data_IF_620322199209
#
_entry.id   IF_620322199209
#
_cell.length_a   1.000
_cell.length_b   1.000
_cell.length_c   1.000
_cell.angle_alpha   90.00
_cell.angle_beta   90.00
_cell.angle_gamma   90.00
#
_symmetry.space_group_name_H-M   'P 1'
#
loop_
_entity.id
_entity.type
_entity.pdbx_description
1 polymer ?
#
# COMPACT_ATOMS: atom_id res chain seq x y z
N UNK A 1 -6.73 -37.25 5.30
CA UNK A 1 -5.60 -37.93 5.82
C UNK A 1 -4.65 -36.35 5.46
N UNK A 2 -4.28 -35.75 6.82
CA UNK A 2 -3.33 -34.53 6.50
C UNK A 2 -1.86 -34.62 5.72
N UNK A 3 -1.57 -33.50 4.99
CA UNK A 3 -0.37 -33.57 4.06
C UNK A 3 0.65 -33.87 5.04
N UNK A 4 2.05 -34.59 4.22
CA UNK A 4 3.31 -34.27 5.10
C UNK A 4 3.64 -33.06 5.94
N UNK A 5 3.22 -31.57 4.99
CA UNK A 5 3.51 -30.35 5.99
C UNK A 5 2.58 -30.10 6.73
N UNK A 6 1.50 -30.59 6.86
CA UNK A 6 0.58 -30.44 7.65
C UNK A 6 0.66 -30.75 8.76
N UNK A 7 1.30 -32.16 8.82
CA UNK A 7 1.67 -32.92 9.94
C UNK A 7 2.81 -32.47 10.88
N UNK A 8 3.87 -31.81 9.72
CA UNK A 8 5.13 -31.41 9.92
C UNK A 8 4.65 -30.03 11.60
N UNK A 9 3.68 -28.89 10.47
CA UNK A 9 2.97 -27.99 11.26
C UNK A 9 2.16 -28.56 12.75
N UNK A 10 1.30 -29.37 12.29
CA UNK A 10 1.14 -29.74 13.74
C UNK A 10 2.17 -30.20 14.48
N UNK A 11 3.22 -30.51 14.50
CA UNK A 11 3.93 -30.97 15.67
C UNK A 11 4.72 -30.11 16.07
N UNK A 12 5.17 -29.31 15.25
CA UNK A 12 5.78 -28.19 15.96
C UNK A 12 5.08 -27.40 16.94
N UNK A 13 3.63 -27.07 16.08
CA UNK A 13 2.63 -25.95 16.92
C UNK A 13 1.95 -26.53 17.69
N UNK A 14 1.64 -27.79 17.94
CA UNK A 14 0.40 -28.77 18.48
C UNK A 14 -1.23 -28.51 17.50
N UNK A 15 -1.12 -27.43 16.79
CA UNK A 15 -2.40 -26.67 15.77
C UNK A 15 -1.94 -26.65 14.38
N UNK A 16 -3.05 -27.21 13.39
CA UNK A 16 -2.77 -26.35 11.98
C UNK A 16 -2.81 -25.39 12.28
N UNK A 17 -2.26 -24.13 11.42
CA UNK A 17 -2.43 -22.78 11.32
C UNK A 17 -3.67 -23.06 10.55
N UNK A 18 -4.94 -22.37 10.78
CA UNK A 18 -5.95 -22.34 9.78
C UNK A 18 -5.88 -21.11 8.70
N UNK A 19 -5.49 -21.47 7.80
CA UNK A 19 -5.42 -20.49 6.08
C UNK A 19 -6.41 -19.57 6.47
N UNK A 20 -7.34 -19.93 6.50
CA UNK A 20 -9.04 -19.03 6.96
C UNK A 20 -8.47 -17.70 7.89
N UNK A 21 -7.91 -18.00 9.18
CA UNK A 21 -8.00 -16.56 10.03
C UNK A 21 -7.02 -15.88 9.28
N UNK A 22 -5.88 -16.04 8.83
CA UNK A 22 -4.74 -15.36 8.12
C UNK A 22 -5.37 -13.92 7.07
N UNK A 23 -6.24 -14.65 6.07
CA UNK A 23 -6.37 -14.21 5.16
C UNK A 23 -7.93 -13.41 5.31
N UNK A 24 -8.57 -13.73 5.71
CA UNK A 24 -10.03 -12.83 6.54
C UNK A 24 -10.15 -11.69 6.98
N UNK A 25 -8.87 -11.29 7.97
CA UNK A 25 -8.96 -10.33 8.25
C UNK A 25 -8.01 -8.55 8.10
N UNK A 26 -7.50 -9.33 7.14
CA UNK A 26 -6.52 -8.56 6.29
C UNK A 26 -6.71 -8.17 4.52
N UNK A 27 -8.10 -9.38 4.29
CA UNK A 27 -8.33 -8.91 2.87
C UNK A 27 -9.91 -7.36 2.77
N UNK A 28 -10.38 -7.40 3.94
CA UNK A 28 -11.48 -6.35 3.87
C UNK A 28 -11.02 -5.38 4.65
N UNK A 29 -9.51 -4.65 5.13
CA UNK A 29 -8.89 -3.74 5.80
C UNK A 29 -8.14 -3.22 4.57
N UNK A 30 -7.47 -3.94 3.44
CA UNK A 30 -6.43 -3.34 2.63
C UNK A 30 -7.08 -2.52 2.09
N UNK A 31 -6.42 -1.08 2.32
CA UNK A 31 -6.96 0.14 1.44
C UNK A 31 -6.14 0.59 0.55
N UNK A 32 -4.60 -0.02 0.92
CA UNK A 32 -3.70 1.11 0.05
C UNK A 32 -2.97 -0.26 -1.09
N UNK A 33 -1.84 -0.16 -1.85
CA UNK A 33 -1.64 -0.81 -2.61
C UNK A 33 -0.13 -1.41 -2.67
N UNK A 34 0.07 -2.30 -1.97
CA UNK A 34 1.67 -2.51 -1.19
C UNK A 34 2.28 -3.46 -2.36
N UNK A 35 3.55 -3.58 -2.19
CA UNK A 35 4.44 -4.40 -2.70
C UNK A 35 4.07 -5.60 -3.23
N UNK A 36 3.39 -6.23 -2.24
CA UNK A 36 2.44 -7.54 -2.55
C UNK A 36 1.80 -7.69 -4.04
N UNK A 37 0.78 -6.89 -3.88
CA UNK A 37 0.01 -7.16 -4.75
C UNK A 37 0.92 -6.62 -6.18
N UNK A 38 1.67 -5.51 -6.00
CA UNK A 38 2.47 -5.50 -7.48
C UNK A 38 3.09 -6.26 -7.44
N UNK A 39 3.71 -7.72 -6.78
CA UNK A 39 4.35 -8.72 -7.25
C UNK A 39 2.97 -10.01 -8.04
N UNK A 40 2.22 -9.65 -7.26
CA UNK A 40 0.48 -10.57 -7.80
C UNK A 40 0.11 -9.91 -9.41
N UNK A 41 0.23 -8.91 -9.36
CA UNK A 41 -0.07 -8.02 -10.65
C UNK A 41 0.81 -8.63 -11.95
N UNK A 42 2.06 -7.94 -11.48
CA UNK A 42 3.58 -8.69 -12.12
C UNK A 42 3.41 -9.85 -12.68
N UNK A 43 3.05 -10.60 -11.62
CA UNK A 43 3.00 -12.61 -11.99
C UNK A 43 1.34 -12.96 -12.72
N UNK A 44 0.67 -11.82 -13.28
CA UNK A 44 -0.65 -12.24 -13.88
C UNK A 44 -1.57 -13.07 -13.24
N UNK A 45 -1.49 -12.53 -11.41
CA UNK A 45 -2.54 -13.46 -10.94
C UNK A 45 -3.61 -12.29 -10.49
N UNK A 46 -3.17 -11.69 -10.29
CA UNK A 46 -4.37 -9.92 -9.72
C UNK A 46 -5.24 -10.45 -10.25
N UNK A 47 -6.18 -10.75 -11.43
CA UNK A 47 -7.57 -11.07 -11.96
C UNK A 47 -8.50 -11.75 -11.16
N UNK A 48 -8.38 -12.12 -9.72
CA UNK A 48 -9.33 -12.58 -8.81
C UNK A 48 -10.23 -10.98 -8.86
N UNK A 49 -11.63 -10.85 -8.86
CA UNK A 49 -12.37 -9.73 -9.15
C UNK A 49 -12.30 -9.02 -7.08
N UNK A 50 -11.90 -9.98 -6.05
CA UNK A 50 -11.08 -9.37 -4.76
C UNK A 50 -9.43 -8.49 -5.19
N UNK A 51 -8.91 -8.86 -5.69
CA UNK A 51 -7.30 -8.07 -6.20
C UNK A 51 -7.52 -6.96 -6.78
N UNK A 52 -8.80 -6.49 -7.43
CA UNK A 52 -8.72 -5.30 -8.20
C UNK A 52 -9.50 -4.43 -7.55
N UNK A 53 -10.14 -4.49 -6.40
CA UNK A 53 -10.90 -3.77 -5.44
C UNK A 53 -9.70 -3.14 -3.96
N UNK A 54 -8.91 -4.17 -3.72
CA UNK A 54 -8.24 -4.12 -2.57
C UNK A 54 -7.23 -2.95 -3.25
N UNK A 55 -7.00 -2.22 -1.93
CA UNK A 55 -5.81 -1.47 -1.90
C UNK A 55 -5.67 -0.57 -3.26
N UNK A 56 -6.79 0.10 -3.76
CA UNK A 56 -7.27 1.19 -4.74
C UNK A 56 -7.02 2.44 -4.28
N UNK A 57 -7.21 2.50 -3.05
CA UNK A 57 -7.23 3.65 -2.38
C UNK A 57 -6.06 4.92 -2.60
N UNK A 58 -6.61 6.14 -2.90
CA UNK A 58 -5.20 7.19 -2.70
C UNK A 58 -5.67 8.22 -1.54
N UNK A 59 -4.77 8.24 -0.76
CA UNK A 59 -5.09 9.62 -0.09
C UNK A 59 -5.52 10.81 -0.57
N UNK A 60 -6.30 11.44 -0.57
CA UNK A 60 -6.98 12.74 -0.76
C UNK A 60 -5.69 13.68 -0.69
N UNK A 61 -5.28 14.61 -2.01
CA UNK A 61 -4.39 15.92 -1.90
C UNK A 61 -4.83 16.57 -0.74
N UNK A 62 -5.84 16.64 -0.18
CA UNK A 62 -6.34 18.35 1.12
C UNK A 62 -5.52 17.56 2.05
N UNK A 63 -5.61 15.96 2.54
CA UNK A 63 -5.40 15.02 3.48
C UNK A 63 -3.96 14.99 4.05
N UNK A 64 -2.99 15.04 3.25
CA UNK A 64 -1.61 15.08 3.18
C UNK A 64 -1.41 16.18 4.10
N UNK A 65 -0.32 15.86 5.23
CA UNK A 65 -0.10 16.65 5.56
C UNK A 65 1.43 17.99 5.25
N UNK A 66 0.87 19.37 5.47
CA UNK A 66 1.98 20.08 4.39
C UNK A 66 2.96 20.84 5.66
N UNK A 67 4.28 20.35 5.77
CA UNK A 67 5.12 21.56 6.31
C UNK A 67 4.45 22.31 6.07
N UNK A 68 4.02 23.06 7.82
CA UNK A 68 3.67 24.95 7.67
C UNK A 68 4.79 25.54 7.53
N UNK A 69 4.88 26.19 6.44
CA UNK A 69 6.26 26.90 6.06
C UNK A 69 5.94 28.33 7.07
N UNK A 70 5.73 28.08 8.34
CA UNK A 70 6.20 29.23 9.83
C UNK A 70 7.52 28.94 10.14
N UNK A 71 8.15 30.57 10.06
CA UNK A 71 9.14 30.68 9.95
C UNK A 71 10.62 30.98 9.19
N UNK A 72 10.56 30.92 8.40
CA UNK A 72 11.47 32.33 7.80
C UNK A 72 11.38 32.78 6.56
N UNK A 73 11.06 34.35 6.95
CA UNK A 73 11.25 35.26 6.35
C UNK A 73 12.36 35.70 6.35
N UNK A 74 13.02 36.43 5.56
CA UNK A 74 13.41 37.66 5.42
C UNK A 74 13.17 38.03 4.18
N UNK A 75 12.86 39.82 3.94
CA UNK A 75 12.05 40.21 3.00
C UNK A 75 13.26 40.75 2.11
N UNK A 76 13.19 41.32 0.79
CA UNK A 76 13.37 41.86 -0.47
C UNK A 76 13.90 40.84 -1.50
N UNK A 77 13.35 41.26 -2.75
CA UNK A 77 14.45 41.55 -4.45
C UNK A 77 14.19 39.88 -4.48
N UNK A 78 13.80 40.03 -6.04
CA UNK A 78 13.61 40.76 -7.08
C UNK A 78 12.52 39.89 -8.07
N UNK A 79 11.45 40.58 -8.66
CA UNK A 79 10.75 40.50 -9.87
C UNK A 79 11.86 40.59 -11.14
N UNK A 80 12.17 39.15 -11.58
CA UNK A 80 12.79 39.18 -12.75
C UNK A 80 11.82 38.65 -13.33
N UNK A 81 10.89 39.27 -14.31
CA UNK A 81 9.92 38.74 -15.66
C UNK A 81 10.73 38.63 -16.53
N UNK A 82 10.78 37.36 -17.37
CA UNK A 82 11.28 37.46 -18.79
C UNK A 82 10.68 38.28 -19.86
N UNK A 83 11.40 39.23 -20.47
CA UNK A 83 11.06 39.50 -22.00
C UNK A 83 11.10 38.35 -22.64
N UNK A 84 10.28 38.22 -23.55
CA UNK A 84 10.95 37.42 -25.10
C UNK A 84 11.09 38.28 -25.74
N UNK A 85 12.33 39.02 -26.42
CA UNK A 85 12.97 39.58 -27.71
C UNK A 85 12.61 38.85 -28.55
N UNK A 86 11.80 39.76 -29.71
CA UNK A 86 11.74 39.24 -31.45
C UNK A 86 12.44 38.33 -32.08
#
# INVERSE_FOLDING_TARGET
>A
ALSPDELRLFRLYGRAPSQSHRFARHLKERKYFDSGDYALSKAGKGNSVDVGLIGSLHPAPQNIPRPSLSSRRPSMGTSIRPTPSV
#
